data_IF_991737988273
#
_entry.id   IF_991737988273
#
_cell.length_a   1.000
_cell.length_b   1.000
_cell.length_c   1.000
_cell.angle_alpha   90.00
_cell.angle_beta   90.00
_cell.angle_gamma   90.00
#
_symmetry.space_group_name_H-M   'P 1'
#
loop_
_entity.id
_entity.type
_entity.pdbx_description
1 polymer ?
#
# COMPACT_ATOMS: atom_id res chain seq x y z
N UNK A 1 33.23 13.24 -14.87
CA UNK A 1 32.61 12.39 -14.73
C UNK A 1 30.88 13.06 -14.26
N UNK A 2 30.01 13.81 -14.73
CA UNK A 2 29.09 13.84 -13.87
C UNK A 2 28.42 13.94 -12.37
N UNK A 3 28.33 14.65 -12.01
CA UNK A 3 28.09 14.07 -10.11
C UNK A 3 27.09 13.64 -10.00
N UNK A 4 26.64 12.71 -10.08
CA UNK A 4 25.85 11.83 -10.14
C UNK A 4 24.02 12.32 -9.01
N UNK A 5 24.66 12.98 -7.75
CA UNK A 5 24.23 13.63 -6.92
C UNK A 5 23.90 14.66 -7.39
N UNK A 6 23.90 15.89 -8.53
CA UNK A 6 23.46 17.36 -8.27
C UNK A 6 22.54 17.25 -9.09
N UNK A 7 22.01 16.60 -9.99
CA UNK A 7 20.52 16.23 -10.79
C UNK A 7 19.64 16.24 -9.87
N UNK A 8 19.52 15.17 -9.02
CA UNK A 8 18.56 14.83 -8.25
C UNK A 8 18.49 15.92 -7.53
N UNK A 9 19.55 16.73 -6.89
CA UNK A 9 19.36 17.73 -5.77
C UNK A 9 18.62 18.83 -6.42
N UNK A 10 18.68 19.12 -7.79
CA UNK A 10 18.96 20.14 -8.33
C UNK A 10 17.36 20.28 -8.30
N UNK A 11 16.26 19.11 -8.75
CA UNK A 11 14.89 18.66 -9.04
C UNK A 11 14.14 18.88 -7.95
N UNK A 12 14.87 18.53 -6.71
CA UNK A 12 14.28 18.77 -5.13
C UNK A 12 14.46 19.96 -4.70
N UNK A 13 15.59 20.80 -4.86
CA UNK A 13 15.53 22.23 -4.64
C UNK A 13 14.46 22.88 -5.38
N UNK A 14 14.30 23.29 -6.58
CA UNK A 14 13.08 23.19 -7.62
C UNK A 14 11.85 22.85 -6.86
N UNK A 15 11.46 21.78 -6.90
CA UNK A 15 10.28 20.81 -5.70
C UNK A 15 9.95 21.75 -4.70
N UNK A 16 11.03 22.21 -3.75
CA UNK A 16 11.03 22.79 -2.12
C UNK A 16 10.39 24.30 -2.62
N UNK A 17 11.03 25.03 -3.93
CA UNK A 17 10.74 26.06 -4.25
C UNK A 17 9.33 26.72 -4.64
N UNK A 18 8.70 25.52 -5.08
CA UNK A 18 7.15 25.51 -5.94
C UNK A 18 6.23 24.93 -4.72
N UNK A 19 6.46 24.47 -3.62
CA UNK A 19 6.10 23.71 -2.64
C UNK A 19 5.47 25.48 -1.50
N UNK A 20 4.11 25.62 -1.27
CA UNK A 20 3.24 26.43 -0.92
C UNK A 20 4.06 26.15 0.60
N UNK A 21 3.60 27.42 1.87
CA UNK A 21 3.98 27.19 3.10
C UNK A 21 2.71 26.40 3.43
N UNK A 22 1.68 26.26 2.97
CA UNK A 22 0.60 25.10 3.58
C UNK A 22 0.96 23.71 3.43
N UNK A 23 1.67 23.33 1.74
CA UNK A 23 2.24 22.38 2.11
C UNK A 23 3.37 21.46 2.81
N UNK A 24 4.28 22.58 2.61
CA UNK A 24 5.40 22.29 3.85
C UNK A 24 5.20 22.25 5.10
N UNK A 25 4.06 23.01 5.69
CA UNK A 25 3.74 22.42 7.03
C UNK A 25 3.13 21.44 7.37
N UNK A 26 2.10 20.93 5.87
CA UNK A 26 1.45 19.07 6.12
C UNK A 26 2.65 18.04 5.91
N UNK A 27 3.90 18.41 5.00
CA UNK A 27 4.62 18.14 5.03
C UNK A 27 5.16 17.40 6.56
N UNK A 28 5.79 18.21 6.75
CA UNK A 28 6.35 18.51 8.49
C UNK A 28 5.39 17.71 8.97
N UNK A 29 4.40 17.54 9.38
CA UNK A 29 3.16 17.28 10.47
C UNK A 29 2.71 15.34 10.27
N UNK A 30 3.51 15.36 8.26
CA UNK A 30 2.99 14.10 7.77
C UNK A 30 4.73 13.35 8.73
N UNK A 31 5.48 13.76 8.08
CA UNK A 31 6.67 13.15 8.60
C UNK A 31 6.92 12.95 10.20
N UNK A 32 6.41 14.39 11.10
CA UNK A 32 6.31 13.62 12.17
C UNK A 32 5.39 12.81 12.47
N UNK A 33 3.98 12.98 11.92
CA UNK A 33 2.80 11.65 12.35
C UNK A 33 4.33 10.19 12.07
N UNK A 34 4.69 10.05 10.92
CA UNK A 34 5.36 8.85 10.55
C UNK A 34 6.09 8.42 11.31
N UNK A 35 7.59 9.58 11.84
CA UNK A 35 8.21 9.23 13.11
C UNK A 35 8.17 8.42 13.93
N UNK A 36 6.53 9.02 14.62
CA UNK A 36 5.90 8.39 15.69
C UNK A 36 5.34 6.82 15.34
N UNK A 37 5.38 6.69 14.33
CA UNK A 37 4.86 5.14 13.81
C UNK A 37 6.10 3.84 14.31
N UNK A 38 5.41 3.03 15.34
CA UNK A 38 5.89 1.82 15.93
C UNK A 38 6.72 1.36 14.53
N UNK A 39 8.11 1.14 14.23
CA UNK A 39 8.31 -0.13 13.41
C UNK A 39 8.58 -1.63 14.48
N UNK A 40 8.68 -1.78 12.98
CA UNK A 40 9.05 -3.73 13.48
C UNK A 40 10.12 -4.19 12.83
N UNK A 41 10.97 -5.09 12.96
CA UNK A 41 11.80 -5.43 12.36
C UNK A 41 11.10 -6.19 11.02
N UNK A 42 11.55 -6.38 9.92
CA UNK A 42 10.73 -6.63 8.71
C UNK A 42 10.50 -8.62 9.35
N UNK A 43 11.52 -8.90 9.82
CA UNK A 43 11.75 -10.39 10.17
C UNK A 43 10.85 -10.45 11.12
N UNK A 44 9.71 -9.80 12.02
CA UNK A 44 8.80 -9.76 12.68
C UNK A 44 7.15 -10.02 11.84
N UNK A 45 7.18 -8.51 11.12
CA UNK A 45 6.60 -7.92 10.57
C UNK A 45 5.87 -9.25 9.23
N UNK A 46 6.89 -9.53 8.51
CA UNK A 46 6.57 -10.62 7.57
C UNK A 46 5.96 -12.18 8.16
N UNK A 47 6.65 -12.50 9.56
CA UNK A 47 6.14 -13.58 10.07
C UNK A 47 4.64 -13.39 10.52
N UNK A 48 4.15 -12.32 11.24
CA UNK A 48 3.07 -11.50 11.11
C UNK A 48 1.98 -12.16 10.11
N UNK A 49 2.21 -11.06 9.57
CA UNK A 49 1.66 -11.45 8.30
C UNK A 49 1.34 -12.86 7.53
N UNK A 50 2.25 -13.81 7.44
CA UNK A 50 2.67 -14.91 7.41
C UNK A 50 1.41 -15.47 8.20
N UNK A 51 1.77 -15.48 9.43
CA UNK A 51 0.37 -16.38 10.59
C UNK A 51 -1.21 -15.75 10.18
N UNK A 52 -1.06 -14.60 9.67
CA UNK A 52 -2.44 -14.20 9.05
C UNK A 52 -3.02 -15.02 8.48
N UNK A 53 -2.22 -14.60 7.07
CA UNK A 53 -2.48 -15.46 6.26
C UNK A 53 -2.92 -17.14 6.08
N UNK A 54 -1.93 -17.65 6.51
CA UNK A 54 -2.24 -19.14 7.26
C UNK A 54 -3.21 -19.24 7.48
N UNK A 55 -3.55 -18.20 9.27
CA UNK A 55 -5.10 -19.00 9.84
C UNK A 55 -6.01 -18.11 8.78
N UNK A 56 -5.97 -17.24 8.25
CA UNK A 56 -7.63 -17.36 7.36
C UNK A 56 -7.61 -18.01 5.86
N UNK A 57 -6.48 -18.60 5.39
CA UNK A 57 -6.52 -19.49 3.97
C UNK A 57 -7.71 -20.24 3.73
N UNK A 58 -8.27 -20.87 5.15
CA UNK A 58 -9.09 -21.71 5.17
C UNK A 58 -10.87 -21.50 4.51
N UNK A 59 -10.55 -20.46 5.07
CA UNK A 59 -12.32 -19.26 4.93
C UNK A 59 -11.94 -18.64 3.84
N UNK A 60 -11.04 -18.62 3.03
CA UNK A 60 -10.68 -17.34 1.99
C UNK A 60 -11.27 -18.31 0.40
N UNK A 61 -12.77 -17.58 0.25
CA UNK A 61 -13.21 -18.42 -0.93
C UNK A 61 -12.32 -17.89 -2.17
N UNK A 62 -11.61 -17.64 -2.40
CA UNK A 62 -10.45 -17.32 -3.76
C UNK A 62 -9.36 -18.61 -3.47
N UNK A 63 -9.01 -18.86 -2.47
CA UNK A 63 -8.15 -20.31 -1.98
C UNK A 63 -9.41 -21.53 -1.71
N UNK A 64 -10.33 -21.22 -1.46
CA UNK A 64 -11.00 -22.42 -1.21
C UNK A 64 -12.60 -22.05 -1.76
N UNK A 65 -13.10 -22.35 -2.62
CA UNK A 65 -13.93 -22.45 -3.42
C UNK A 65 -15.06 -22.50 -2.68
N UNK A 66 -16.15 -21.45 -2.25
CA UNK A 66 -17.19 -21.98 -1.78
C UNK A 66 -18.49 -22.13 -3.28
N UNK A 67 -19.50 -23.25 -2.25
CA UNK A 67 -20.90 -23.47 -3.21
C UNK A 67 -21.29 -22.46 -4.36
N UNK A 68 -21.50 -22.10 -5.37
CA UNK A 68 -21.77 -20.96 -5.82
C UNK A 68 -22.97 -20.33 -5.68
N UNK A 69 -23.93 -21.14 -4.91
CA UNK A 69 -25.23 -21.02 -4.17
C UNK A 69 -25.35 -20.21 -2.65
N UNK A 70 -23.85 -20.28 -2.31
CA UNK A 70 -23.17 -19.27 -1.06
C UNK A 70 -22.75 -17.61 -1.38
N UNK A 71 -22.46 -17.39 -2.29
CA UNK A 71 -21.61 -16.52 -3.48
C UNK A 71 -22.30 -15.61 -4.04
N UNK A 72 -22.43 -14.38 -2.94
CA UNK A 72 -23.47 -13.42 -3.39
C UNK A 72 -23.59 -12.54 -4.91
N UNK A 73 -22.32 -12.86 -5.54
CA UNK A 73 -21.53 -12.53 -6.65
C UNK A 73 -21.66 -13.67 -7.74
N UNK A 74 -22.05 -14.60 -7.60
CA UNK A 74 -22.05 -15.37 -8.44
C UNK A 74 -23.27 -15.16 -9.17
N UNK A 75 -22.52 -15.25 -10.62
CA UNK A 75 -23.69 -14.93 -11.47
C UNK A 75 -25.05 -16.39 -11.69
N UNK A 76 -26.10 -15.67 -11.64
CA UNK A 76 -26.88 -16.06 -11.47
C UNK A 76 -27.39 -17.17 -13.62
N UNK A 77 -27.23 -15.75 -14.23
CA UNK A 77 -27.57 -16.52 -15.67
C UNK A 77 -26.20 -15.86 -16.37
N UNK A 78 -26.25 -16.86 -17.81
CA UNK A 78 -25.37 -16.61 -18.54
C UNK A 78 -25.23 -15.26 -19.15
N UNK A 79 -24.22 -14.57 -19.34
CA UNK A 79 -23.64 -13.69 -20.41
C UNK A 79 -24.58 -13.74 -21.51
N UNK A 80 -25.18 -13.24 -21.92
CA UNK A 80 -25.68 -13.04 -23.24
C UNK A 80 -25.02 -11.97 -24.14
N UNK A 81 -24.18 -12.12 -24.91
CA UNK A 81 -23.82 -11.19 -26.04
C UNK A 81 -24.83 -10.91 -26.88
N UNK A 82 -25.05 -9.23 -27.18
CA UNK A 82 -26.50 -9.17 -27.65
C UNK A 82 -25.97 -9.25 -29.34
#
# INVERSE_FOLDING_TARGET
MANLFSEPLKHFVAYLGEMDKGDMQRSVESLRHQLNIQRLPVSQSANEIKRYIEGQQENDPLVNPVDKRCNPWAEKSKCEIL
#
